data_IF_631432811493
#
_entry.id   IF_631432811493
#
_cell.length_a   1.000
_cell.length_b   1.000
_cell.length_c   1.000
_cell.angle_alpha   90.00
_cell.angle_beta   90.00
_cell.angle_gamma   90.00
#
_symmetry.space_group_name_H-M   'P 1'
#
loop_
_entity.id
_entity.type
_entity.pdbx_description
1 polymer ?
#
# COMPACT_ATOMS: atom_id res chain seq x y z
N UNK A 1 -32.97 -8.46 35.42
CA UNK A 1 -33.23 -7.88 33.99
C UNK A 1 -31.55 -6.84 33.93
N UNK A 2 -30.48 -7.65 33.87
CA UNK A 2 -29.52 -7.08 33.52
C UNK A 2 -29.26 -5.96 32.51
N UNK A 3 -28.57 -4.89 32.98
CA UNK A 3 -28.76 -3.49 31.89
C UNK A 3 -27.31 -4.28 31.02
N UNK A 4 -27.28 -4.58 29.82
CA UNK A 4 -26.21 -4.95 28.84
C UNK A 4 -25.89 -3.67 28.86
N UNK A 5 -24.46 -3.09 29.57
CA UNK A 5 -23.27 -1.90 29.05
C UNK A 5 -23.22 -2.20 27.29
N UNK A 6 -23.99 -1.07 26.88
CA UNK A 6 -23.74 -0.83 25.66
C UNK A 6 -22.10 -1.41 25.37
N UNK A 7 -21.85 -1.48 24.81
CA UNK A 7 -20.26 -1.86 24.30
C UNK A 7 -20.21 -0.86 23.03
N UNK A 8 -20.32 0.67 23.55
CA UNK A 8 -20.06 1.67 22.95
C UNK A 8 -18.75 2.17 23.16
N UNK A 9 -17.51 2.94 21.69
CA UNK A 9 -16.67 3.05 21.32
C UNK A 9 -16.33 4.72 21.21
N UNK A 10 -15.78 5.61 21.09
CA UNK A 10 -15.69 6.63 20.33
C UNK A 10 -17.09 7.20 21.07
N UNK A 11 -17.59 7.42 21.80
CA UNK A 11 -18.66 8.30 22.58
C UNK A 11 -20.15 7.98 21.23
N UNK A 12 -19.93 7.03 20.61
CA UNK A 12 -21.13 6.95 20.23
C UNK A 12 -20.97 5.86 18.60
N UNK A 13 -20.36 5.04 19.06
CA UNK A 13 -20.23 3.96 18.38
C UNK A 13 -20.08 2.60 18.37
N UNK A 14 -21.95 2.00 18.50
CA UNK A 14 -22.09 0.83 18.90
C UNK A 14 -21.37 -0.40 18.44
N UNK A 15 -20.14 -1.15 19.03
CA UNK A 15 -19.30 -2.41 18.23
C UNK A 15 -20.68 -3.72 18.37
N UNK A 16 -20.51 -4.50 16.77
CA UNK A 16 -21.42 -5.05 16.96
C UNK A 16 -21.08 -6.53 16.41
N UNK A 17 -20.88 -7.57 15.82
CA UNK A 17 -20.10 -8.91 15.70
C UNK A 17 -18.74 -9.00 15.00
N UNK A 18 -18.31 -9.60 15.49
CA UNK A 18 -17.00 -9.79 14.83
C UNK A 18 -16.89 -10.06 13.50
N UNK A 19 -15.61 -9.32 12.45
CA UNK A 19 -16.45 -9.13 11.64
C UNK A 19 -14.84 -9.95 10.52
N UNK A 20 -13.55 -9.74 11.57
CA UNK A 20 -11.86 -10.15 11.07
C UNK A 20 -11.40 -9.86 12.54
N UNK A 21 -9.81 -10.79 11.81
CA UNK A 21 -9.04 -10.57 12.62
C UNK A 21 -7.66 -11.21 11.86
N UNK A 22 -6.19 -10.33 12.29
CA UNK A 22 -5.41 -10.24 11.84
C UNK A 22 -4.25 -10.46 12.66
N UNK A 23 -3.15 -10.21 11.99
CA UNK A 23 -1.91 -10.09 12.89
C UNK A 23 -1.65 -8.69 13.94
N UNK A 24 -2.57 -8.05 13.71
CA UNK A 24 -2.53 -6.61 14.70
C UNK A 24 -3.45 -6.11 15.42
N UNK A 25 -4.27 -6.79 15.35
CA UNK A 25 -5.68 -6.60 16.11
C UNK A 25 -7.41 -7.22 15.34
N UNK A 26 -8.39 -7.61 16.07
CA UNK A 26 -10.01 -7.32 15.35
C UNK A 26 -10.52 -6.62 15.09
N UNK A 27 -11.36 -6.45 13.87
CA UNK A 27 -12.12 -6.09 13.24
C UNK A 27 -13.30 -6.58 14.05
N UNK A 28 -14.70 -5.13 13.74
CA UNK A 28 -15.96 -5.58 14.28
C UNK A 28 -16.76 -4.77 13.82
N UNK A 29 -18.07 -5.10 12.86
CA UNK A 29 -19.06 -3.69 11.97
C UNK A 29 -19.15 -3.36 13.20
N UNK A 30 -20.13 -2.01 13.13
CA UNK A 30 -20.48 -1.21 14.28
C UNK A 30 -21.69 -0.53 13.35
N UNK A 31 -22.27 0.32 14.13
CA UNK A 31 -23.21 1.54 13.92
C UNK A 31 -22.70 3.04 14.88
N UNK A 32 -22.58 3.68 14.10
CA UNK A 32 -22.89 5.09 14.89
C UNK A 32 -24.01 5.47 14.77
N UNK A 33 -24.31 5.74 16.23
CA UNK A 33 -25.79 5.87 16.82
C UNK A 33 -26.53 7.21 16.57
N UNK A 34 -25.59 8.49 16.21
CA UNK A 34 -26.06 9.28 16.04
C UNK A 34 -26.95 9.62 14.63
N UNK A 35 -26.45 8.76 13.49
CA UNK A 35 -27.13 8.79 12.11
C UNK A 35 -27.50 7.39 11.51
N UNK A 36 -27.09 5.96 12.31
CA UNK A 36 -27.16 4.68 12.02
C UNK A 36 -26.14 4.41 10.51
N UNK A 37 -25.26 5.19 10.49
CA UNK A 37 -23.80 4.50 9.36
C UNK A 37 -23.92 3.48 10.49
N UNK A 38 -23.44 2.60 9.35
CA UNK A 38 -22.37 1.32 9.17
C UNK A 38 -20.97 1.53 9.23
N UNK A 39 -20.08 1.02 10.25
CA UNK A 39 -19.33 1.58 10.75
C UNK A 39 -18.00 0.12 10.10
N UNK A 40 -16.65 0.23 10.36
CA UNK A 40 -16.13 -1.15 10.53
C UNK A 40 -14.92 -0.22 11.94
N UNK A 41 -14.77 -1.39 12.85
CA UNK A 41 -13.83 -0.52 14.37
C UNK A 41 -12.85 -1.89 14.17
N UNK A 42 -11.90 -1.25 13.79
CA UNK A 42 -10.43 -1.96 14.03
C UNK A 42 -9.87 -1.89 15.98
N UNK A 43 -9.71 -2.77 16.74
CA UNK A 43 -8.59 -2.66 18.04
C UNK A 43 -7.33 -3.51 17.75
N UNK A 44 -6.18 -2.58 18.19
CA UNK A 44 -5.39 -3.33 18.50
C UNK A 44 -4.98 -3.05 19.49
N UNK A 45 -4.36 -4.10 20.88
CA UNK A 45 -3.58 -4.06 21.74
C UNK A 45 -2.73 -2.95 21.85
N UNK A 46 -2.77 -2.38 23.08
CA UNK A 46 -1.59 -1.29 23.11
C UNK A 46 -0.05 -1.87 23.44
N UNK A 47 -0.45 -2.76 23.83
CA UNK A 47 0.57 -3.58 24.58
C UNK A 47 1.30 -4.56 23.04
N UNK A 48 1.30 -4.23 21.76
CA UNK A 48 1.10 -4.59 20.96
C UNK A 48 3.03 -4.62 20.89
N UNK A 49 3.97 -5.39 20.42
CA UNK A 49 5.02 -4.87 19.91
C UNK A 49 5.58 -4.52 18.45
N UNK A 50 4.67 -4.42 17.57
CA UNK A 50 4.51 -3.84 16.61
C UNK A 50 3.57 -2.74 16.42
N UNK A 51 2.87 -1.78 17.00
CA UNK A 51 1.80 -0.82 17.03
C UNK A 51 1.83 -0.09 15.68
N UNK A 52 1.02 -0.20 15.04
CA UNK A 52 0.60 -0.14 13.52
C UNK A 52 -0.56 1.04 13.71
N UNK A 53 -1.75 1.07 14.49
CA UNK A 53 -2.81 1.47 13.92
C UNK A 53 -2.88 3.30 14.44
N UNK A 54 -1.96 3.71 14.77
CA UNK A 54 -2.41 5.34 15.33
C UNK A 54 -1.22 5.36 13.52
N UNK A 55 -0.14 4.86 12.92
CA UNK A 55 0.67 5.32 11.99
C UNK A 55 -0.50 4.91 10.62
N UNK A 56 -1.18 3.67 10.94
CA UNK A 56 -2.55 3.86 9.99
C UNK A 56 -3.61 5.01 9.62
N UNK A 57 -3.97 5.42 11.04
CA UNK A 57 -4.95 6.45 11.07
C UNK A 57 -4.24 7.69 10.83
N UNK A 58 -2.80 7.83 10.67
CA UNK A 58 -2.29 9.07 9.96
C UNK A 58 -2.50 9.04 8.72
N UNK A 59 -1.81 7.70 8.16
CA UNK A 59 -2.10 7.34 6.49
C UNK A 59 -3.44 7.55 5.54
N UNK A 60 -4.87 7.47 6.65
CA UNK A 60 -5.92 7.79 6.03
C UNK A 60 -6.36 8.82 6.29
N UNK A 61 -5.29 10.04 6.94
CA UNK A 61 -5.64 11.48 7.16
C UNK A 61 -5.14 12.37 5.99
N UNK A 62 -3.77 11.45 5.66
CA UNK A 62 -3.31 11.98 4.39
C UNK A 62 -3.70 11.92 2.92
N UNK A 63 -4.85 10.21 3.03
CA UNK A 63 -5.19 10.11 1.96
C UNK A 63 -7.07 9.96 1.79
N UNK A 64 -7.50 10.76 2.79
CA UNK A 64 -9.09 11.22 3.32
C UNK A 64 -9.35 12.31 1.44
N UNK A 65 -10.36 11.83 0.90
CA UNK A 65 -11.01 11.96 -0.11
C UNK A 65 -10.78 11.41 -1.39
N UNK A 66 -9.62 10.85 -1.35
CA UNK A 66 -9.09 10.26 -2.75
C UNK A 66 -10.60 8.62 -2.77
N UNK A 67 -10.29 8.49 -4.35
CA UNK A 67 -11.21 7.66 -4.62
C UNK A 67 -10.68 6.00 -4.03
N UNK A 68 -12.09 5.38 -3.57
CA UNK A 68 -11.80 4.17 -2.91
C UNK A 68 -11.00 3.89 -2.27
N UNK A 69 -10.42 5.10 -1.15
CA UNK A 69 -10.06 4.97 0.28
C UNK A 69 -11.49 5.29 1.06
N UNK A 70 -11.59 4.65 1.92
CA UNK A 70 -12.28 4.74 3.16
C UNK A 70 -12.70 5.93 3.79
N UNK A 71 -13.24 6.02 4.51
CA UNK A 71 -13.23 7.50 5.17
C UNK A 71 -12.89 6.87 6.82
N UNK A 72 -12.32 7.87 7.42
CA UNK A 72 -11.38 7.60 8.94
C UNK A 72 -12.80 8.73 9.60
N UNK A 73 -13.09 8.34 10.88
CA UNK A 73 -14.48 8.55 11.42
C UNK A 73 -13.86 8.48 12.88
N UNK A 74 -13.12 8.34 13.57
CA UNK A 74 -12.42 8.51 14.98
C UNK A 74 -11.18 7.73 15.20
N UNK A 75 -10.19 7.96 15.97
CA UNK A 75 -9.19 7.29 16.19
C UNK A 75 -9.04 7.77 17.90
N UNK A 76 -8.42 6.58 18.63
CA UNK A 76 -8.87 6.65 20.55
C UNK A 76 -8.11 5.66 20.94
N UNK A 77 -8.11 5.72 22.40
CA UNK A 77 -7.51 4.97 23.35
C UNK A 77 -9.05 4.92 24.59
N UNK A 78 -9.21 3.21 24.28
CA UNK A 78 -10.62 2.85 25.19
C UNK A 78 -9.68 1.55 26.41
N UNK A 79 -10.04 1.38 27.26
CA UNK A 79 -9.03 0.54 28.44
C UNK A 79 -7.57 -0.03 27.55
N UNK A 80 -7.68 -1.22 27.14
CA UNK A 80 -6.50 -1.88 26.75
C UNK A 80 -6.34 -1.95 25.13
N UNK A 81 -7.17 -1.05 24.58
CA UNK A 81 -6.74 -1.23 23.26
C UNK A 81 -6.64 0.46 22.56
N UNK A 82 -5.81 0.57 21.56
CA UNK A 82 -6.28 1.24 20.45
C UNK A 82 -7.35 0.91 19.47
N UNK A 83 -8.29 2.03 19.04
CA UNK A 83 -9.34 2.06 18.05
C UNK A 83 -9.36 2.89 16.98
N UNK A 84 -9.67 2.39 15.91
CA UNK A 84 -9.82 2.85 14.64
C UNK A 84 -11.10 2.51 13.97
N UNK A 85 -11.89 3.98 13.80
CA UNK A 85 -13.29 3.58 13.19
C UNK A 85 -13.29 3.91 11.60
N UNK A 86 -13.97 3.34 10.38
CA UNK A 86 -13.74 3.65 9.13
C UNK A 86 -14.84 3.38 8.53
N UNK A 87 -15.34 3.72 7.46
CA UNK A 87 -16.47 3.19 6.67
C UNK A 87 -16.53 1.77 6.61
N UNK A 88 -17.49 0.92 6.56
CA UNK A 88 -17.86 -0.35 6.71
C UNK A 88 -18.15 -0.66 4.58
N UNK A 89 -17.28 -1.25 4.39
CA UNK A 89 -17.29 -2.18 3.14
C UNK A 89 -18.14 -3.31 2.70
N UNK A 90 -18.10 -3.94 1.44
CA UNK A 90 -18.29 -5.18 1.29
C UNK A 90 -17.33 -6.33 1.73
N UNK A 91 -17.15 -7.03 0.81
CA UNK A 91 -16.56 -8.45 0.62
C UNK A 91 -15.14 -8.24 0.02
N UNK A 92 -14.05 -8.88 0.50
CA UNK A 92 -12.65 -8.71 0.34
C UNK A 92 -12.58 -9.00 -1.46
N UNK A 93 -11.18 -8.83 -2.36
CA UNK A 93 -11.36 -9.61 -3.43
C UNK A 93 -11.12 -10.98 -2.75
N UNK A 94 -10.11 -11.55 -2.24
CA UNK A 94 -10.46 -12.79 -1.48
C UNK A 94 -11.68 -13.20 -1.24
N UNK A 95 -12.58 -12.87 -0.70
CA UNK A 95 -14.02 -13.83 -0.61
C UNK A 95 -14.40 -13.44 -1.76
N UNK A 96 -14.16 -12.56 -2.59
CA UNK A 96 -15.23 -12.92 -3.78
C UNK A 96 -14.24 -14.06 -4.89
N UNK A 97 -13.14 -14.18 -4.36
CA UNK A 97 -12.44 -15.35 -5.39
C UNK A 97 -12.77 -16.83 -4.93
N UNK A 98 -12.77 -17.04 -3.84
CA UNK A 98 -13.55 -18.15 -3.08
C UNK A 98 -14.78 -18.40 -3.82
N UNK A 99 -15.64 -17.28 -3.63
CA UNK A 99 -16.92 -17.39 -3.98
C UNK A 99 -17.04 -17.79 -5.66
N UNK A 100 -15.93 -17.54 -6.04
CA UNK A 100 -16.14 -17.66 -7.91
C UNK A 100 -15.39 -18.95 -8.17
N UNK A 101 -15.13 -20.01 -7.13
CA UNK A 101 -14.21 -21.36 -7.36
C UNK A 101 -12.98 -20.92 -7.62
N UNK A 102 -12.10 -20.50 -6.85
CA UNK A 102 -11.02 -19.99 -6.75
C UNK A 102 -10.46 -19.70 -8.08
N UNK A 103 -11.42 -18.63 -9.11
CA UNK A 103 -10.62 -18.61 -10.53
C UNK A 103 -11.63 -17.24 -11.06
N UNK A 104 -10.56 -15.84 -11.33
CA UNK A 104 -11.44 -15.11 -12.10
C UNK A 104 -11.36 -15.10 -13.51
N UNK A 105 -12.58 -14.72 -14.93
CA UNK A 105 -12.05 -15.04 -16.08
C UNK A 105 -11.32 -13.50 -16.42
N UNK A 106 -10.65 -13.76 -17.19
CA UNK A 106 -10.06 -12.53 -18.30
C UNK A 106 -10.81 -11.09 -17.71
N UNK A 107 -11.76 -11.10 -18.46
CA UNK A 107 -12.62 -9.85 -17.98
C UNK A 107 -12.58 -9.55 -16.68
N UNK A 108 -13.12 -9.70 -15.81
CA UNK A 108 -12.73 -9.73 -14.23
C UNK A 108 -11.63 -9.29 -13.91
N UNK A 109 -10.40 -10.10 -14.36
CA UNK A 109 -9.55 -9.68 -13.50
C UNK A 109 -8.89 -8.10 -14.15
N UNK A 110 -8.93 -7.85 -15.72
CA UNK A 110 -8.59 -7.04 -16.11
C UNK A 110 -9.26 -5.39 -15.54
N UNK A 111 -10.64 -5.55 -15.33
CA UNK A 111 -11.34 -4.56 -14.77
C UNK A 111 -10.50 -4.43 -13.49
N UNK A 112 -10.31 -5.28 -12.57
CA UNK A 112 -10.22 -5.24 -11.16
C UNK A 112 -8.95 -5.01 -11.09
N UNK A 113 -7.88 -5.24 -12.21
CA UNK A 113 -6.31 -4.68 -11.99
C UNK A 113 -6.30 -2.91 -13.03
N UNK A 114 -7.24 -2.56 -13.58
CA UNK A 114 -7.06 -1.09 -13.54
C UNK A 114 -7.59 -0.07 -11.77
N UNK A 115 -8.50 -0.58 -11.73
CA UNK A 115 -8.76 -0.63 -10.04
C UNK A 115 -7.55 -0.13 -9.53
N UNK A 116 -7.45 -1.54 -9.30
CA UNK A 116 -6.32 -1.85 -8.19
C UNK A 116 -4.87 -0.84 -8.51
N UNK A 117 -4.65 -1.07 -9.90
CA UNK A 117 -3.87 0.12 -9.89
C UNK A 117 -3.54 2.03 -9.86
N UNK A 118 -5.17 1.61 -10.40
CA UNK A 118 -5.25 3.31 -9.41
C UNK A 118 -5.71 3.83 -8.60
N UNK A 119 -5.23 2.78 -7.33
CA UNK A 119 -5.20 2.77 -5.99
C UNK A 119 -4.36 2.87 -5.53
N UNK A 120 -3.08 2.04 -6.04
CA UNK A 120 -1.86 2.15 -5.68
C UNK A 120 -1.17 3.18 -6.47
N UNK A 121 -1.31 3.75 -7.48
CA UNK A 121 -0.87 5.02 -7.91
C UNK A 121 -1.29 6.07 -7.39
N UNK A 122 -2.39 6.24 -6.78
CA UNK A 122 -3.20 7.46 -5.59
C UNK A 122 -2.24 7.42 -4.68
N UNK A 123 -1.64 6.44 -3.76
CA UNK A 123 -1.40 6.08 -2.65
C UNK A 123 0.76 6.31 -2.87
N UNK A 124 1.16 6.56 -4.35
CA UNK A 124 2.37 6.55 -4.57
C UNK A 124 2.03 8.08 -4.86
N UNK A 125 1.29 8.98 -5.06
CA UNK A 125 1.31 10.08 -5.43
C UNK A 125 0.96 10.94 -4.40
N UNK A 126 0.54 10.41 -3.01
CA UNK A 126 0.56 10.86 -2.02
C UNK A 126 2.28 10.66 -1.24
N UNK A 127 2.92 10.57 -1.77
CA UNK A 127 4.10 10.19 -1.82
C UNK A 127 4.75 8.92 -0.27
N UNK A 128 3.57 7.88 -0.84
CA UNK A 128 3.48 6.54 0.29
C UNK A 128 3.91 5.22 -0.54
N UNK A 129 4.61 4.63 0.09
CA UNK A 129 4.64 3.24 -0.23
C UNK A 129 3.97 2.38 0.15
N UNK A 130 3.10 1.30 0.28
CA UNK A 130 2.00 0.32 0.33
C UNK A 130 2.45 -0.96 1.13
N UNK A 131 3.03 -1.70 0.33
CA UNK A 131 3.91 -2.65 1.21
C UNK A 131 3.17 -4.31 1.31
N UNK A 132 1.89 -4.08 1.72
CA UNK A 132 1.22 -5.28 1.51
C UNK A 132 0.12 -5.52 0.89
N UNK A 133 0.49 -5.37 -0.65
CA UNK A 133 -0.61 -5.76 -1.48
C UNK A 133 -0.83 -7.28 -1.58
N UNK A 134 -1.97 -7.60 -1.05
CA UNK A 134 -2.91 -8.50 -1.51
C UNK A 134 -3.97 -8.76 -1.65
N UNK A 135 -5.04 -9.62 -2.31
CA UNK A 135 -6.53 -9.76 -2.62
C UNK A 135 -7.23 -9.33 -1.14
N UNK A 136 -6.81 -9.64 0.20
CA UNK A 136 -7.35 -9.70 1.21
C UNK A 136 -7.85 -8.04 1.46
N UNK A 137 -6.81 -7.24 1.23
CA UNK A 137 -7.22 -5.52 1.57
C UNK A 137 -7.66 -4.81 0.58
N UNK A 138 -8.19 -5.24 -0.47
CA UNK A 138 -8.86 -4.62 -1.43
C UNK A 138 -10.52 -5.56 -1.74
N UNK A 139 -11.36 -4.77 -1.39
CA UNK A 139 -12.74 -5.08 -0.81
C UNK A 139 -13.53 -3.81 -1.61
N UNK A 140 -14.75 -4.43 -1.62
CA UNK A 140 -16.06 -3.88 -3.10
C UNK A 140 -16.45 -3.18 -2.13
N UNK A 141 -17.07 -1.94 -2.87
CA UNK A 141 -18.29 -1.00 -2.06
C UNK A 141 -19.56 -2.03 -1.26
N UNK A 142 -20.44 -1.21 -0.43
CA UNK A 142 -21.27 -2.05 0.49
C UNK A 142 -22.10 -2.74 -1.28
N UNK A 143 -23.20 -3.58 -0.73
CA UNK A 143 -24.29 -3.82 -1.32
C UNK A 143 -25.30 -2.79 -1.62
N UNK A 144 -25.44 -2.63 -2.75
CA UNK A 144 -26.92 -1.34 -3.09
C UNK A 144 -26.20 0.00 -2.65
N UNK A 145 -24.95 0.30 -2.67
CA UNK A 145 -24.28 1.72 -2.82
C UNK A 145 -23.92 1.94 -3.95
N UNK A 146 -23.98 2.98 -4.30
CA UNK A 146 -23.20 3.81 -5.72
C UNK A 146 -21.76 3.41 -5.85
N UNK A 147 -21.06 2.52 -5.05
CA UNK A 147 -19.50 2.18 -4.50
C UNK A 147 -19.42 1.07 -4.83
N UNK A 148 -20.71 0.24 -4.84
CA UNK A 148 -20.76 -1.33 -5.13
C UNK A 148 -19.65 -2.29 -5.36
N UNK A 149 -19.67 -1.45 -6.96
CA UNK A 149 -18.39 -2.03 -7.89
C UNK A 149 -17.10 -1.18 -8.05
N UNK A 150 -16.99 0.06 -6.89
CA UNK A 150 -15.42 0.57 -7.11
C UNK A 150 -15.20 -0.50 -5.49
N UNK A 151 -13.38 -0.93 -6.51
CA UNK A 151 -12.30 -1.47 -5.55
C UNK A 151 -11.84 -0.34 -4.50
N UNK A 152 -11.73 -0.93 -3.19
CA UNK A 152 -11.19 0.11 -2.37
C UNK A 152 -10.01 -0.75 -1.65
N UNK A 153 -9.23 0.16 -1.20
CA UNK A 153 -8.08 0.04 -0.25
C UNK A 153 -7.82 0.26 1.12
N UNK A 154 -7.57 -0.97 2.16
CA UNK A 154 -7.56 -0.90 3.30
C UNK A 154 -6.46 -1.09 3.89
N UNK A 155 -6.46 -1.40 5.05
CA UNK A 155 -5.47 -1.48 5.88
C UNK A 155 -3.89 -1.11 6.02
N UNK A 156 -3.69 -0.20 5.65
CA UNK A 156 -1.93 0.58 5.82
C UNK A 156 -1.28 0.76 6.59
N UNK A 157 -1.32 -0.32 7.89
CA UNK A 157 -0.25 -0.75 8.62
C UNK A 157 1.29 -0.56 8.74
N UNK A 158 1.30 -1.13 7.52
CA UNK A 158 2.28 -1.56 6.15
C UNK A 158 2.90 -0.10 5.81
N UNK A 159 2.11 0.53 5.41
CA UNK A 159 2.27 2.14 4.51
C UNK A 159 4.02 2.98 4.69
N UNK A 160 4.84 3.26 4.20
CA UNK A 160 5.70 3.92 4.09
C UNK A 160 6.12 5.08 3.60
N UNK A 161 6.22 6.02 3.86
CA UNK A 161 6.77 7.21 3.04
C UNK A 161 8.07 6.93 2.33
N UNK A 162 8.22 7.17 0.83
CA UNK A 162 9.06 6.84 0.07
C UNK A 162 9.89 8.07 -0.80
N UNK A 163 8.84 9.26 -0.30
CA UNK A 163 9.88 9.95 -0.85
C UNK A 163 8.93 11.15 0.02
N UNK A 164 10.16 12.50 0.63
CA UNK A 164 9.81 13.64 1.06
C UNK A 164 8.56 14.41 0.35
N UNK A 165 7.75 14.39 1.11
CA UNK A 165 6.45 15.09 0.43
C UNK A 165 6.34 16.84 0.04
N UNK A 166 7.60 17.16 0.19
CA UNK A 166 7.85 18.82 -0.10
C UNK A 166 8.74 18.99 -1.21
N UNK A 167 10.39 18.10 -1.02
CA UNK A 167 10.89 18.13 -1.85
C UNK A 167 11.15 17.25 -2.97
N UNK A 168 9.98 15.96 -2.70
CA UNK A 168 10.45 14.73 -3.90
C UNK A 168 11.46 14.13 -3.82
N UNK A 169 12.07 14.32 -2.41
CA UNK A 169 13.54 13.50 -2.86
C UNK A 169 13.52 12.41 -2.33
N UNK A 170 13.59 11.38 -2.78
CA UNK A 170 13.40 9.80 -2.53
C UNK A 170 14.63 9.15 -1.39
N UNK A 171 13.65 8.25 -0.69
CA UNK A 171 14.49 7.85 0.03
C UNK A 171 15.89 7.25 -0.32
N UNK A 172 16.88 6.94 0.71
CA UNK A 172 18.11 6.23 0.05
C UNK A 172 17.65 4.64 -0.07
N UNK A 173 18.93 4.30 -1.46
CA UNK A 173 18.69 2.83 -1.28
C UNK A 173 19.39 2.05 -0.02
N UNK A 174 18.54 0.79 0.34
CA UNK A 174 19.17 0.02 1.07
C UNK A 174 18.79 -1.28 0.85
N UNK A 175 19.36 -2.21 2.01
CA UNK A 175 20.01 -3.54 1.88
C UNK A 175 19.63 -4.08 3.28
N UNK A 176 19.25 -5.52 3.17
CA UNK A 176 19.60 -6.16 4.67
C UNK A 176 18.22 -5.82 5.56
N UNK A 177 17.05 -5.43 4.73
CA UNK A 177 15.74 -5.29 5.57
C UNK A 177 15.27 -6.29 5.85
N UNK A 178 14.28 -6.64 7.11
CA UNK A 178 14.00 -7.14 7.66
C UNK A 178 12.60 -7.76 6.91
N UNK A 179 11.84 -9.12 6.68
CA UNK A 179 11.13 -9.76 5.39
C UNK A 179 9.64 -9.41 5.83
N UNK A 180 8.77 -8.02 5.00
CA UNK A 180 7.71 -8.04 5.93
C UNK A 180 6.87 -7.61 4.68
N UNK A 181 5.45 -7.85 5.15
CA UNK A 181 4.20 -8.09 4.25
C UNK A 181 4.62 -9.63 3.77
N UNK A 182 3.21 -10.25 2.85
CA UNK A 182 2.96 -11.16 2.72
C UNK A 182 3.69 -11.95 1.45
N UNK A 183 4.52 -13.37 1.97
CA UNK A 183 5.47 -14.04 1.11
C UNK A 183 4.82 -14.10 -0.03
N UNK A 184 3.53 -14.72 -0.18
CA UNK A 184 2.57 -15.32 -1.97
C UNK A 184 3.03 -13.60 -2.90
N UNK A 185 3.18 -12.57 -2.35
CA UNK A 185 2.21 -11.90 -3.23
C UNK A 185 3.73 -10.64 -3.69
N UNK A 186 4.30 -10.73 -2.07
CA UNK A 186 5.87 -9.65 -2.34
C UNK A 186 7.05 -9.98 -3.95
N UNK A 187 7.31 -8.85 -4.06
CA UNK A 187 8.65 -8.52 -5.50
C UNK A 187 9.80 -9.52 -4.86
N UNK A 188 10.64 -9.69 -5.36
CA UNK A 188 11.80 -10.38 -5.90
C UNK A 188 12.61 -9.45 -4.98
N UNK A 189 12.62 -8.79 -5.49
CA UNK A 189 13.47 -7.94 -4.48
C UNK A 189 13.33 -7.53 -3.08
N UNK A 190 11.62 -7.28 -2.47
CA UNK A 190 11.79 -7.79 -1.18
C UNK A 190 12.18 -8.92 -0.80
N UNK A 191 12.13 -10.42 -1.36
CA UNK A 191 12.97 -11.46 -0.62
C UNK A 191 14.26 -11.36 -0.73
N UNK A 192 15.12 -10.45 -1.67
CA UNK A 192 16.26 -10.05 -1.40
C UNK A 192 16.81 -9.35 -0.36
N UNK A 193 15.77 -8.56 0.57
CA UNK A 193 16.47 -7.94 1.81
C UNK A 193 16.50 -6.47 1.29
N UNK A 194 16.22 -6.30 0.19
CA UNK A 194 16.09 -4.72 -0.21
C UNK A 194 15.02 -3.90 -0.07
N UNK A 195 14.95 -2.50 0.18
CA UNK A 195 14.05 -1.62 0.46
C UNK A 195 13.34 -1.80 -0.37
N UNK A 196 11.78 -1.61 -0.02
CA UNK A 196 11.20 -1.31 -1.17
C UNK A 196 10.79 -0.37 -1.98
N UNK A 197 9.91 0.14 -3.01
CA UNK A 197 9.92 1.23 -3.52
C UNK A 197 8.99 0.68 -4.17
N UNK A 198 8.19 2.36 -5.29
CA UNK A 198 7.03 1.96 -5.68
C UNK A 198 6.81 0.57 -7.04
N UNK A 199 8.04 0.25 -7.12
CA UNK A 199 8.01 -0.83 -8.38
C UNK A 199 7.74 -1.82 -7.57
N UNK A 200 7.93 -2.46 -6.37
CA UNK A 200 7.68 -3.49 -5.44
C UNK A 200 5.90 -3.91 -5.26
N UNK A 201 5.59 -2.73 -5.05
CA UNK A 201 4.16 -2.98 -4.67
C UNK A 201 3.34 -3.31 -6.72
N UNK A 202 3.86 -2.53 -7.46
CA UNK A 202 3.46 -2.75 -8.88
C UNK A 202 3.81 -4.19 -9.13
N UNK A 203 5.12 -4.63 -8.81
CA UNK A 203 5.29 -6.11 -9.16
C UNK A 203 4.35 -7.08 -7.83
N UNK A 204 4.12 -6.91 -6.86
CA UNK A 204 3.65 -7.31 -6.33
C UNK A 204 1.71 -7.33 -6.35
N UNK A 205 1.26 -6.81 -7.11
CA UNK A 205 -0.13 -6.36 -7.84
C UNK A 205 0.10 -7.20 -9.59
N UNK A 206 0.83 -7.69 -9.94
CA UNK A 206 1.39 -8.71 -11.08
C UNK A 206 0.94 -10.05 -10.15
N UNK A 207 1.79 -10.15 -9.60
CA UNK A 207 1.75 -11.76 -8.59
C UNK A 207 0.21 -12.13 -8.35
N UNK A 208 -0.51 -10.94 -7.86
CA UNK A 208 -2.02 -11.09 -7.93
C UNK A 208 -2.87 -10.93 -8.40
N UNK A 209 -2.14 -10.40 -9.79
CA UNK A 209 -3.49 -10.61 -10.93
C UNK A 209 -2.89 -12.07 -11.50
N UNK A 210 -1.75 -12.65 -11.50
CA UNK A 210 -1.57 -14.44 -12.06
C UNK A 210 -2.21 -14.88 -10.96
N UNK A 211 -2.19 -14.50 -10.20
CA UNK A 211 -3.06 -15.39 -9.01
C UNK A 211 -4.59 -15.72 -9.29
N UNK A 212 -5.02 -14.40 -9.06
CA UNK A 212 -6.48 -14.36 -9.47
C UNK A 212 -6.91 -15.47 -11.19
N UNK A 213 -6.00 -15.33 -11.92
CA UNK A 213 -6.11 -15.77 -13.55
C UNK A 213 -5.79 -17.10 -13.40
N UNK A 214 -5.05 -17.73 -12.28
CA UNK A 214 -4.59 -19.17 -12.73
C UNK A 214 -4.97 -20.32 -11.17
N UNK A 215 -5.52 -19.37 -10.02
CA UNK A 215 -6.14 -19.98 -8.91
C UNK A 215 -4.83 -20.47 -8.20
N UNK A 216 -4.10 -20.30 -8.10
CA UNK A 216 -2.76 -20.66 -7.91
C UNK A 216 -1.73 -19.79 -8.29
N UNK A 217 -0.14 -19.28 -7.53
CA UNK A 217 0.55 -19.16 -8.02
C UNK A 217 2.00 -20.80 -7.72
N UNK A 218 2.90 -20.55 -8.73
CA UNK A 218 4.04 -21.80 -8.75
C UNK A 218 4.97 -21.85 -7.28
N UNK A 219 4.80 -21.14 -6.85
CA UNK A 219 5.67 -20.92 -5.24
C UNK A 219 4.57 -21.16 -4.17
N UNK A 220 2.97 -21.72 -4.36
CA UNK A 220 2.37 -21.77 -3.07
C UNK A 220 3.07 -23.27 -2.33
N UNK A 221 2.28 -23.88 -1.69
CA UNK A 221 2.46 -24.81 -1.08
C UNK A 221 3.91 -25.75 -0.90
N UNK A 222 4.45 -24.63 -0.67
CA UNK A 222 6.59 -25.11 -0.50
C UNK A 222 6.66 -25.53 0.69
N UNK A 223 7.08 -26.58 1.19
CA UNK A 223 7.08 -27.14 2.77
C UNK A 223 8.38 -26.78 3.21
N UNK A 224 8.85 -26.29 4.29
CA UNK A 224 9.76 -25.73 4.91
C UNK A 224 10.17 -25.95 6.35
N UNK A 225 11.13 -26.24 7.18
CA UNK A 225 11.25 -26.77 8.15
C UNK A 225 10.75 -24.98 9.43
N UNK A 226 11.44 -24.11 8.74
CA UNK A 226 11.45 -22.81 9.87
C UNK A 226 10.44 -21.26 8.49
N UNK A 227 9.70 -20.77 9.11
CA UNK A 227 9.25 -19.76 8.25
C UNK A 227 10.19 -18.66 7.56
N UNK A 228 11.48 -18.62 7.92
CA UNK A 228 13.00 -18.16 6.88
C UNK A 228 13.04 -18.60 6.28
N UNK A 229 13.70 -20.70 6.07
CA UNK A 229 13.44 -21.18 4.99
C UNK A 229 12.15 -21.05 4.00
N UNK A 230 11.04 -21.18 4.45
CA UNK A 230 9.94 -20.81 3.85
C UNK A 230 10.16 -19.24 2.61
N UNK A 231 10.10 -18.65 3.12
CA UNK A 231 10.34 -17.45 2.64
C UNK A 231 11.57 -17.79 1.60
N UNK A 232 12.43 -17.88 1.85
CA UNK A 232 13.93 -18.03 1.03
C UNK A 232 13.52 -18.98 -0.06
N UNK A 233 12.77 -20.39 0.00
CA UNK A 233 12.51 -21.45 -1.06
C UNK A 233 11.39 -20.36 -1.60
N UNK A 234 10.74 -19.89 -1.56
CA UNK A 234 9.06 -19.13 -2.22
C UNK A 234 10.51 -17.79 -3.27
N UNK A 235 11.32 -17.26 -2.45
CA UNK A 235 11.86 -16.47 -3.31
C UNK A 235 13.09 -16.93 -4.85
N UNK A 236 13.50 -18.15 -4.18
CA UNK A 236 13.81 -18.59 -5.03
C UNK A 236 13.12 -19.40 -6.25
N UNK A 237 12.25 -19.71 -6.06
CA UNK A 237 11.15 -20.08 -6.93
C UNK A 237 10.83 -18.98 -7.43
N UNK A 238 10.27 -17.88 -7.14
CA UNK A 238 9.80 -16.53 -7.62
C UNK A 238 10.97 -16.21 -8.78
N UNK A 239 12.68 -16.24 -8.56
CA UNK A 239 13.50 -15.64 -9.55
C UNK A 239 13.47 -17.04 -10.60
N UNK A 240 13.56 -18.13 -10.23
CA UNK A 240 13.71 -19.02 -11.28
C UNK A 240 12.54 -19.25 -12.25
N UNK A 241 10.99 -18.82 -11.95
CA UNK A 241 9.75 -19.29 -12.84
C UNK A 241 10.07 -18.00 -13.55
N UNK A 242 10.46 -18.50 -14.81
CA UNK A 242 10.41 -17.19 -16.00
C UNK A 242 8.73 -16.91 -16.35
N UNK A 243 8.64 -15.23 -16.35
CA UNK A 243 7.47 -14.53 -16.65
C UNK A 243 6.85 -15.33 -17.42
N UNK A 244 6.70 -15.93 -18.97
CA UNK A 244 6.01 -16.19 -20.15
C UNK A 244 5.90 -17.48 -19.66
N UNK A 245 6.20 -18.22 -18.41
CA UNK A 245 5.81 -19.49 -18.25
C UNK A 245 5.02 -19.09 -17.10
N UNK A 246 4.87 -18.39 -16.28
CA UNK A 246 3.73 -17.89 -15.50
C UNK A 246 2.65 -17.11 -16.01
N UNK A 247 2.97 -16.78 -17.34
CA UNK A 247 1.94 -15.54 -17.98
C UNK A 247 1.44 -17.03 -19.09
N UNK A 248 1.69 -18.07 -19.57
CA UNK A 248 1.10 -18.96 -20.06
C UNK A 248 -0.48 -19.37 -20.42
N UNK A 249 -0.77 -19.09 -21.36
CA UNK A 249 -2.12 -19.77 -21.51
C UNK A 249 -3.21 -18.37 -20.93
N UNK A 250 -2.50 -17.00 -20.57
CA UNK A 250 -3.16 -15.99 -20.75
C UNK A 250 -3.04 -14.73 -21.65
N UNK A 251 -3.68 -13.69 -21.57
CA UNK A 251 -2.97 -12.31 -22.79
C UNK A 251 -1.96 -12.07 -22.87
N UNK A 252 -0.80 -11.53 -23.56
CA UNK A 252 0.26 -10.80 -23.66
C UNK A 252 0.45 -10.01 -22.71
N UNK A 253 -0.48 -9.33 -22.57
CA UNK A 253 0.07 -7.91 -21.91
C UNK A 253 0.25 -8.03 -20.25
N UNK A 254 -0.32 -9.09 -19.94
CA UNK A 254 0.39 -10.08 -18.29
C UNK A 254 1.64 -9.69 -18.32
N UNK A 255 2.05 -10.53 -19.19
CA UNK A 255 3.94 -10.84 -19.51
C UNK A 255 4.17 -9.57 -19.37
N UNK A 256 3.82 -8.56 -20.29
CA UNK A 256 4.46 -7.17 -20.50
C UNK A 256 4.33 -6.53 -19.79
N UNK A 257 3.06 -6.51 -18.33
CA UNK A 257 3.05 -5.86 -17.26
C UNK A 257 4.37 -6.44 -16.88
N UNK A 258 4.50 -7.87 -16.26
CA UNK A 258 5.36 -8.70 -15.35
C UNK A 258 6.69 -7.75 -15.86
N UNK A 259 6.91 -8.22 -16.77
CA UNK A 259 8.50 -7.34 -17.47
C UNK A 259 8.80 -6.66 -17.25
N UNK A 260 7.86 -5.09 -17.08
CA UNK A 260 8.02 -3.68 -17.36
C UNK A 260 8.56 -3.60 -15.70
N UNK A 261 7.57 -4.51 -14.56
CA UNK A 261 7.29 -3.55 -13.38
C UNK A 261 8.65 -4.19 -12.48
N UNK A 262 9.30 -5.59 -13.25
CA UNK A 262 10.82 -6.14 -12.90
C UNK A 262 11.53 -5.46 -13.40
N UNK A 263 11.79 -4.45 -14.47
CA UNK A 263 12.70 -3.63 -14.74
C UNK A 263 12.73 -2.25 -14.64
N UNK A 264 11.76 -2.12 -13.63
CA UNK A 264 11.91 -0.63 -12.74
C UNK A 264 13.42 -0.55 -12.38
N UNK A 265 13.86 0.79 -12.19
CA UNK A 265 14.87 1.34 -11.16
C UNK A 265 14.07 1.28 -9.67
N UNK A 266 15.05 1.71 -9.00
CA UNK A 266 14.60 1.75 -7.64
C UNK A 266 14.11 2.84 -7.57
N UNK A 267 14.34 3.84 -8.27
CA UNK A 267 14.22 5.58 -7.76
C UNK A 267 13.62 5.63 -9.14
N UNK A 268 13.03 4.89 -10.03
CA UNK A 268 11.91 5.28 -11.32
C UNK A 268 10.62 5.80 -10.87
N UNK A 269 9.97 6.76 -11.23
CA UNK A 269 8.53 6.60 -11.49
C UNK A 269 8.06 5.96 -12.38
N UNK A 270 6.92 5.09 -12.20
CA UNK A 270 6.29 3.90 -12.93
C UNK A 270 5.45 4.65 -14.01
N UNK A 271 5.07 4.05 -15.34
CA UNK A 271 4.36 5.03 -16.47
C UNK A 271 2.94 3.93 -15.93
N UNK A 272 2.09 4.65 -15.41
CA UNK A 272 0.90 4.11 -14.84
C UNK A 272 -0.20 4.01 -15.81
N UNK A 273 0.08 5.35 -17.07
CA UNK A 273 -1.07 4.99 -18.25
C UNK A 273 -0.93 4.26 -19.39
N UNK A 274 0.79 3.66 -19.39
CA UNK A 274 1.03 2.73 -20.13
C UNK A 274 0.77 1.28 -19.57
N UNK A 275 0.61 0.74 -18.00
CA UNK A 275 0.16 -0.26 -17.63
C UNK A 275 -1.31 -0.39 -17.46
N UNK A 276 -2.10 0.64 -17.59
CA UNK A 276 -3.76 0.49 -18.11
C UNK A 276 -3.94 0.65 -19.10
N UNK A 277 -3.08 0.90 -20.39
CA UNK A 277 -3.05 0.54 -21.79
C UNK A 277 -3.00 -0.98 -21.81
N UNK A 278 -2.03 -1.47 -21.19
CA UNK A 278 -1.77 -2.73 -21.57
C UNK A 278 -3.26 -3.58 -20.94
N UNK A 279 -3.80 -3.41 -19.58
CA UNK A 279 -5.18 -3.80 -19.58
C UNK A 279 -6.25 -3.97 -20.60
N UNK A 280 -6.30 -2.22 -20.87
CA UNK A 280 -6.90 -1.94 -22.25
C UNK A 280 -7.02 -3.16 -23.36
N UNK A 281 -6.01 -2.91 -23.86
CA UNK A 281 -5.44 -3.77 -25.28
C UNK A 281 -5.75 -5.59 -24.66
N UNK A 282 -6.04 -5.83 -23.46
CA UNK A 282 -5.92 -7.47 -23.34
C UNK A 282 -7.48 -7.58 -23.22
N UNK A 283 -7.79 -6.39 -22.93
CA UNK A 283 -9.65 -6.51 -23.17
C UNK A 283 -10.22 -6.97 -24.43
N UNK A 284 -9.89 -5.40 -25.04
CA UNK A 284 -9.89 -5.73 -26.26
C UNK A 284 -9.54 -6.67 -27.31
N UNK A 285 -8.60 -7.98 -27.10
CA UNK A 285 -8.07 -8.81 -27.56
C UNK A 285 -8.69 -10.08 -27.70
N UNK A 286 -9.47 -10.12 -26.21
CA UNK A 286 -10.64 -11.27 -26.08
C UNK A 286 -11.82 -10.70 -26.01
N UNK A 287 -11.91 -9.58 -26.80
CA UNK A 287 -13.14 -9.45 -27.53
C UNK A 287 -14.44 -9.08 -26.21
N UNK A 288 -13.71 -8.52 -25.03
CA UNK A 288 -14.62 -8.22 -23.57
C UNK A 288 -14.87 -7.11 -23.93
N UNK A 289 -15.74 -6.41 -23.25
CA UNK A 289 -16.21 -4.82 -22.96
C UNK A 289 -16.21 -4.25 -21.17
N UNK A 290 -15.55 -3.36 -21.16
CA UNK A 290 -15.49 -2.89 -19.56
C UNK A 290 -16.97 -2.18 -19.60
N UNK A 291 -17.48 -3.27 -18.86
CA UNK A 291 -19.04 -3.19 -18.53
C UNK A 291 -19.47 -2.66 -17.25
N UNK A 292 -18.72 -3.26 -16.18
CA UNK A 292 -18.91 -3.16 -15.40
C UNK A 292 -19.28 -4.39 -14.34
N UNK A 293 -19.66 -5.69 -14.93
CA UNK A 293 -19.89 -7.22 -14.89
C UNK A 293 -19.14 -7.84 -14.31
N UNK A 294 -18.93 -8.07 -13.71
CA UNK A 294 -17.40 -8.98 -12.73
C UNK A 294 -18.45 -10.27 -12.65
N UNK A 295 -17.53 -11.33 -12.10
CA UNK A 295 -17.91 -12.98 -12.29
C UNK A 295 -18.55 -12.69 -10.47
N UNK A 296 -18.64 -12.43 -9.87
CA UNK A 296 -19.48 -12.64 -8.37
C UNK A 296 -20.61 -11.53 -8.77
N UNK A 297 -20.77 -11.07 -9.66
CA UNK A 297 -22.63 -10.81 -9.94
C UNK A 297 -22.81 -12.07 -10.53
N UNK A 298 -23.02 -12.89 -11.26
CA UNK A 298 -23.46 -13.92 -12.13
C UNK A 298 -23.38 -15.04 -11.01
N UNK A 299 -22.87 -15.08 -10.18
CA UNK A 299 -23.01 -16.42 -8.98
C UNK A 299 -25.22 -16.53 -9.20
N UNK A 300 -25.28 -17.43 -8.32
CA UNK A 300 -26.17 -17.78 -7.79
C UNK A 300 -27.62 -17.43 -8.81
N UNK A 301 -27.55 -17.95 -10.10
CA UNK A 301 -28.34 -18.08 -10.70
C UNK A 301 -28.29 -16.07 -11.37
N UNK A 302 -27.27 -15.78 -11.50
CA UNK A 302 -27.63 -14.10 -11.90
C UNK A 302 -28.08 -13.29 -10.90
N UNK A 303 -27.75 -13.44 -9.26
CA UNK A 303 -28.36 -13.28 -8.63
C UNK A 303 -27.39 -11.94 -7.55
N UNK A 304 -25.91 -12.59 -8.06
CA UNK A 304 -24.45 -11.71 -7.40
C UNK A 304 -24.49 -12.97 -5.74
N UNK A 305 -23.33 -12.06 -5.49
CA UNK A 305 -22.56 -12.54 -4.04
C UNK A 305 -23.50 -12.60 -2.95
N UNK A 306 -23.96 -11.37 -3.08
CA UNK A 306 -25.50 -11.23 -1.89
C UNK A 306 -26.18 -12.20 -1.71
N UNK A 307 -26.53 -12.69 -3.16
CA UNK A 307 -27.51 -13.85 -2.70
C UNK A 307 -27.28 -15.14 -2.23
N UNK A 308 -25.92 -15.54 -2.08
CA UNK A 308 -25.64 -16.06 -1.01
C UNK A 308 -26.41 -16.35 0.23
N UNK A 309 -27.24 -17.43 0.85
CA UNK A 309 -27.78 -17.48 2.37
C UNK A 309 -26.21 -16.93 3.43
N UNK A 310 -26.30 -16.21 4.34
CA UNK A 310 -25.24 -16.06 4.84
C UNK A 310 -25.00 -17.48 5.53
N UNK A 311 -24.05 -18.10 4.70
CA UNK A 311 -22.43 -18.46 5.04
C UNK A 311 -22.12 -17.75 6.12
N UNK A 312 -21.83 -17.84 7.21
CA UNK A 312 -21.02 -17.42 7.91
C UNK A 312 -19.88 -17.17 7.60
N UNK A 313 -19.45 -15.77 7.11
CA UNK A 313 -18.42 -15.05 6.88
C UNK A 313 -17.29 -16.01 7.67
N UNK A 314 -16.80 -17.27 7.35
CA UNK A 314 -15.61 -17.59 7.72
C UNK A 314 -14.99 -16.97 6.52
N UNK A 315 -14.66 -15.70 7.24
CA UNK A 315 -13.36 -15.03 7.17
C UNK A 315 -12.67 -16.48 7.33
N UNK A 316 -12.13 -17.37 6.61
CA UNK A 316 -11.69 -18.82 6.39
C UNK A 316 -10.01 -18.06 7.29
N UNK A 317 -10.40 -18.44 8.63
CA UNK A 317 -9.11 -19.30 9.71
C UNK A 317 -8.13 -20.01 8.14
N UNK A 318 -7.94 -19.06 7.17
CA UNK A 318 -6.23 -19.36 6.35
C UNK A 318 -5.78 -18.40 7.48
N UNK A 319 -5.20 -18.39 9.14
CA UNK A 319 -4.34 -18.59 9.23
C UNK A 319 -3.13 -19.30 8.24
N UNK A 320 -2.09 -18.35 8.34
CA UNK A 320 -1.20 -19.13 7.79
C UNK A 320 -0.80 -19.79 8.86
N UNK A 321 -1.10 -21.55 8.57
CA UNK A 321 -1.27 -22.32 9.54
C UNK A 321 -1.46 -21.74 11.01
N UNK A 322 -2.34 -22.00 11.49
CA UNK A 322 -2.18 -21.55 12.99
C UNK A 322 -1.73 -23.08 13.53
N UNK A 323 -1.11 -23.19 14.68
CA UNK A 323 -0.02 -22.66 15.27
C UNK A 323 0.82 -23.75 16.03
N UNK A 324 1.74 -23.72 16.86
CA UNK A 324 2.18 -22.76 17.69
C UNK A 324 3.49 -21.88 16.74
N UNK A 325 4.01 -21.17 16.59
CA UNK A 325 4.07 -19.67 17.65
C UNK A 325 4.45 -18.79 16.95
N UNK A 326 4.12 -17.13 17.39
CA UNK A 326 4.66 -16.30 17.27
C UNK A 326 5.08 -15.66 15.98
N UNK A 327 4.81 -15.38 14.76
CA UNK A 327 4.95 -14.54 13.46
C UNK A 327 5.11 -13.03 13.51
N UNK A 328 5.87 -12.78 14.16
CA UNK A 328 6.94 -11.12 13.57
C UNK A 328 8.01 -11.04 15.14
N UNK A 329 8.44 -12.00 15.61
CA UNK A 329 9.48 -11.59 17.08
C UNK A 329 10.49 -12.11 16.88
N UNK A 330 10.96 -12.95 16.11
CA UNK A 330 12.26 -13.80 16.15
C UNK A 330 13.60 -12.80 15.76
N UNK A 331 13.03 -11.80 14.82
CA UNK A 331 14.35 -11.01 14.28
C UNK A 331 15.24 -9.19 15.24
N UNK A 332 14.17 -9.20 16.31
CA UNK A 332 14.80 -8.35 17.49
C UNK A 332 15.46 -8.90 18.80
N UNK A 333 16.88 -9.03 18.63
CA UNK A 333 18.02 -8.95 19.80
C UNK A 333 17.72 -8.07 20.70
N UNK A 334 17.77 -9.30 22.27
CA UNK A 334 17.76 -8.39 23.35
C UNK A 334 18.83 -9.04 24.16
N UNK A 335 19.99 -8.45 24.47
CA UNK A 335 21.01 -9.14 25.57
C UNK A 335 20.38 -8.59 26.56
N UNK A 336 20.11 -9.86 27.88
CA UNK A 336 20.31 -9.48 29.20
C UNK A 336 20.50 -10.56 30.11
N UNK A 337 21.29 -10.26 31.58
CA UNK A 337 22.02 -11.20 32.54
C UNK A 337 22.00 -12.32 33.28
N UNK A 338 22.94 -12.82 33.18
CA UNK A 338 23.52 -13.91 33.33
C UNK A 338 22.05 -15.51 34.73
N UNK A 339 22.66 -16.19 34.96
CA UNK A 339 23.58 -17.00 35.49
C UNK A 339 23.69 -18.54 35.56
N UNK A 340 24.72 -19.62 35.04
CA UNK A 340 25.11 -20.40 36.02
C UNK A 340 26.66 -20.81 35.69
N UNK A 341 27.35 -21.05 36.62
CA UNK A 341 28.70 -21.49 37.05
C UNK A 341 28.80 -22.42 36.16
N UNK A 342 29.64 -22.85 35.53
CA UNK A 342 31.18 -23.39 35.81
C UNK A 342 32.45 -23.17 35.08
N UNK A 343 33.40 -23.69 35.88
CA UNK A 343 35.18 -23.30 36.06
C UNK A 343 35.97 -22.73 34.96
N UNK A 344 36.75 -21.36 35.08
CA UNK A 344 38.10 -21.68 35.27
C UNK A 344 38.80 -21.56 34.00
N UNK A 345 39.17 -20.48 33.29
CA UNK A 345 40.27 -20.23 31.95
C UNK A 345 41.05 -19.16 32.58
N UNK A 346 42.16 -19.15 32.78
CA UNK A 346 42.54 -17.97 33.43
C UNK A 346 43.27 -17.26 32.32
N UNK A 347 43.53 -15.70 32.57
CA UNK A 347 43.61 -14.55 31.38
C UNK A 347 45.00 -14.33 30.97
N UNK A 348 45.47 -15.42 31.13
CA UNK A 348 47.08 -15.43 29.96
C UNK A 348 46.68 -15.30 28.91
N UNK A 349 45.47 -15.67 28.38
CA UNK A 349 45.06 -15.81 26.72
C UNK A 349 44.31 -14.92 25.69
N UNK A 350 44.39 -13.62 26.53
CA UNK A 350 43.36 -12.36 25.99
C UNK A 350 43.97 -11.42 25.15
N UNK A 351 45.66 -11.47 25.05
CA UNK A 351 46.93 -10.64 24.19
C UNK A 351 47.54 -11.50 23.37
N UNK A 352 47.05 -12.17 22.76
CA UNK A 352 47.98 -12.98 21.53
C UNK A 352 47.53 -11.95 20.51
N UNK A 353 48.68 -11.51 19.80
CA UNK A 353 48.78 -10.48 18.41
C UNK A 353 47.98 -11.82 16.97
N UNK A 354 47.08 -11.18 16.52
CA UNK A 354 46.87 -11.80 15.19
C UNK A 354 47.91 -11.63 14.32
N UNK A 355 47.90 -12.99 13.10
CA UNK A 355 49.43 -12.77 12.83
C UNK A 355 48.60 -11.82 11.31
N UNK A 356 49.90 -11.28 10.46
CA UNK A 356 49.29 -10.35 9.65
C UNK A 356 49.03 -11.60 8.09
N UNK A 357 48.18 -10.61 7.23
CA UNK A 357 47.57 -11.41 5.72
C UNK A 357 48.67 -11.50 5.05
N UNK A 358 48.51 -12.10 3.91
CA UNK A 358 49.80 -12.65 3.29
C UNK A 358 49.47 -11.46 2.14
N UNK A 359 50.55 -11.37 1.15
CA UNK A 359 51.29 -10.63 0.34
C UNK A 359 51.04 -11.18 -0.89
N UNK A 360 50.95 -10.62 -1.97
CA UNK A 360 50.75 -11.23 -3.64
C UNK A 360 52.21 -11.87 -3.87
N UNK A 361 51.61 -12.51 -4.97
CA UNK A 361 53.03 -13.33 -5.22
C UNK A 361 53.61 -12.36 -6.94
N UNK A 362 55.39 -12.35 -6.54
CA UNK A 362 55.79 -11.88 -7.84
C UNK A 362 56.39 -12.78 -8.67
N UNK A 363 56.00 -12.73 -9.74
CA UNK A 363 56.20 -12.82 -11.25
C UNK A 363 57.73 -12.90 -11.31
N UNK A 364 58.91 -14.29 -11.16
CA UNK A 364 60.12 -14.07 -12.00
C UNK A 364 59.98 -14.28 -13.06
N UNK A 365 61.99 -13.89 -13.58
CA UNK A 365 61.74 -13.52 -15.18
C UNK A 365 62.86 -14.93 -15.82
N UNK A 366 62.28 -14.91 -17.22
CA UNK A 366 63.00 -15.50 -18.10
C UNK A 366 63.05 -15.01 -19.43
N UNK A 367 64.35 -14.93 -20.49
CA UNK A 367 64.89 -14.50 -21.11
C UNK A 367 64.23 -15.33 -22.33
N UNK A 368 64.19 -14.71 -24.37
CA UNK A 368 64.83 -13.59 -24.35
C UNK A 368 64.52 -13.61 -26.12
N UNK A 369 63.63 -12.69 -26.87
CA UNK A 369 64.44 -12.09 -28.52
C UNK A 369 63.54 -11.52 -28.94
N UNK A 370 64.07 -10.01 -29.60
CA UNK A 370 64.31 -9.11 -30.56
C UNK A 370 62.69 -8.26 -30.54
N UNK A 371 63.30 -7.11 -31.01
CA UNK A 371 62.64 -5.93 -31.80
C UNK A 371 62.73 -5.77 -32.88
N UNK A 372 61.51 -4.77 -33.70
CA UNK A 372 61.49 -3.18 -33.19
C UNK A 372 60.58 -2.66 -33.96
N UNK A 373 60.01 -1.60 -33.53
CA UNK A 373 59.45 -0.35 -34.23
C UNK A 373 57.86 -0.49 -34.64
N UNK A 374 56.94 0.46 -34.74
CA UNK A 374 57.34 1.70 -34.83
C UNK A 374 56.13 2.78 -33.91
N UNK A 375 55.44 3.83 -33.32
CA UNK A 375 55.13 5.32 -34.29
C UNK A 375 53.56 5.57 -33.06
N UNK A 376 53.02 6.31 -32.57
CA UNK A 376 53.64 7.55 -32.12
C UNK A 376 52.22 8.33 -30.99
N UNK A 377 52.65 8.99 -30.37
CA UNK A 377 51.76 9.92 -29.31
C UNK A 377 52.03 11.54 -29.44
N UNK A 378 51.15 12.24 -29.23
CA UNK A 378 51.69 13.18 -28.34
C UNK A 378 50.01 13.70 -27.84
N UNK A 379 50.19 13.86 -26.58
CA UNK A 379 50.61 14.75 -25.47
C UNK A 379 50.31 15.77 -25.37
N UNK A 380 49.62 16.25 -24.46
CA UNK A 380 49.70 17.96 -24.22
C UNK A 380 50.01 17.91 -22.56
N UNK A 381 50.94 18.83 -22.09
CA UNK A 381 50.99 18.91 -20.95
C UNK A 381 50.91 20.22 -20.37
N UNK A 382 50.72 20.38 -19.30
CA UNK A 382 51.68 21.54 -18.05
C UNK A 382 50.71 22.10 -17.06
N UNK A 383 50.15 21.48 -15.58
CA UNK A 383 51.71 22.02 -14.47
C UNK A 383 51.17 23.21 -14.32
N UNK A 384 51.00 23.64 -13.00
CA UNK A 384 51.05 23.11 -11.41
C UNK A 384 51.04 24.28 -10.42
N UNK A 385 50.80 23.73 -9.25
CA UNK A 385 51.21 24.84 -7.59
C UNK A 385 50.49 25.89 -7.62
N UNK A 386 50.42 25.49 -5.90
CA UNK A 386 51.23 25.42 -4.48
C UNK A 386 50.25 25.85 -3.57
N UNK A 387 49.41 25.68 -2.78
CA UNK A 387 50.07 24.97 -1.35
C UNK A 387 49.60 25.72 -0.30
N UNK A 388 49.22 25.36 1.04
CA UNK A 388 48.86 26.03 2.17
C UNK A 388 47.52 25.43 3.12
N UNK A 389 47.62 24.90 4.12
CA UNK A 389 48.29 24.50 4.65
C UNK A 389 47.66 24.93 6.64
N UNK A 390 47.26 23.82 7.39
CA UNK A 390 46.97 23.92 8.61
C UNK A 390 45.45 24.49 9.16
N UNK A 391 44.26 24.20 10.35
CA UNK A 391 44.91 23.34 11.31
C UNK A 391 43.23 23.11 11.65
N UNK A 392 43.56 22.18 13.27
CA UNK A 392 42.19 20.93 13.49
C UNK A 392 42.35 22.21 14.90
N UNK A 393 40.87 22.54 14.96
CA UNK A 393 40.14 22.45 16.45
C UNK A 393 38.62 21.76 16.63
N UNK A 394 38.56 21.08 17.65
CA UNK A 394 37.28 21.16 18.19
C UNK A 394 36.20 22.00 18.66
N UNK A 395 34.93 21.76 19.02
CA UNK A 395 34.10 21.99 20.02
C UNK A 395 33.20 22.27 19.46
N UNK A 396 31.84 21.40 20.57
CA UNK A 396 30.52 21.84 21.29
C UNK A 396 28.94 22.40 19.95
N UNK A 397 28.21 21.40 19.74
CA UNK A 397 27.04 21.43 20.78
C UNK A 397 26.12 22.90 20.50
N UNK A 398 25.12 23.02 19.95
CA UNK A 398 23.84 23.65 20.58
C UNK A 398 22.55 22.48 20.87
N UNK A 399 21.64 22.11 21.45
CA UNK A 399 20.43 21.96 21.67
C UNK A 399 19.54 23.11 21.68
N UNK A 400 18.40 23.46 20.97
CA UNK A 400 17.53 24.51 20.71
C UNK A 400 15.95 24.03 21.40
N UNK A 401 16.03 24.62 22.84
CA UNK A 401 14.79 24.38 23.61
C UNK A 401 13.60 25.69 22.82
N UNK A 402 12.36 25.60 22.83
CA UNK A 402 11.65 25.81 22.51
C UNK A 402 10.41 26.54 23.53
N UNK A 403 10.34 27.37 24.60
CA UNK A 403 9.91 27.91 25.92
C UNK A 403 8.53 28.14 25.38
N UNK A 404 7.26 27.62 26.22
CA UNK A 404 5.68 28.17 26.15
C UNK A 404 5.66 29.57 26.53
N UNK A 405 4.86 30.38 25.81
CA UNK A 405 4.53 31.67 26.36
C UNK A 405 2.49 31.17 26.44
N UNK A 406 1.92 31.65 27.03
CA UNK A 406 1.02 31.84 27.47
C UNK A 406 0.63 33.55 28.47
N UNK A 407 -0.14 34.27 27.16
CA UNK A 407 -0.17 35.58 27.50
C UNK A 407 -2.21 35.55 27.26
N UNK A 408 -2.44 35.79 28.88
CA UNK A 408 -3.96 36.23 28.97
C UNK A 408 -4.71 37.66 28.30
N UNK A 409 -6.04 37.39 27.89
CA UNK A 409 -6.80 38.89 27.73
C UNK A 409 -7.93 38.90 29.02
N UNK A 410 -7.88 40.19 29.07
CA UNK A 410 -8.87 40.92 30.01
C UNK A 410 -10.47 40.91 29.42
N UNK A 411 -11.04 40.51 29.97
CA UNK A 411 -12.64 40.47 29.52
C UNK A 411 -13.51 41.60 30.16
N UNK A 412 -14.33 41.91 29.45
CA UNK A 412 -15.74 42.64 29.26
C UNK A 412 -16.82 41.92 29.33
N UNK A 413 -17.62 41.99 30.63
CA UNK A 413 -19.07 41.81 30.64
C UNK A 413 -19.36 43.11 30.43
N UNK A 414 -20.73 43.81 30.19
CA UNK A 414 -21.93 43.32 30.96
C UNK A 414 -23.22 44.24 30.01
N UNK A 415 -24.19 43.64 29.78
CA UNK A 415 -25.87 44.40 29.59
C UNK A 415 -26.11 43.95 28.30
N UNK A 416 -27.52 43.32 28.52
CA UNK A 416 -28.58 43.25 27.69
C UNK A 416 -29.55 43.91 28.91
N UNK A 417 -30.62 44.94 28.39
CA UNK A 417 -32.08 44.14 27.89
C UNK A 417 -33.01 44.33 27.42
N UNK A 418 -34.28 43.68 27.00
CA UNK A 418 -35.65 44.08 26.24
C UNK A 418 -35.58 42.91 25.13
N UNK A 419 -36.87 42.05 25.46
CA UNK A 419 -37.91 41.42 24.61
C UNK A 419 -38.83 43.21 24.11
N UNK A 420 -38.86 42.71 22.44
CA UNK A 420 -40.19 43.31 22.18
C UNK A 420 -40.86 42.87 20.77
N UNK A 421 -41.66 41.57 20.60
CA UNK A 421 -41.83 41.10 19.64
C UNK A 421 -42.92 42.17 18.71
N UNK A 422 -42.60 41.99 17.32
CA UNK A 422 -43.73 42.65 16.24
C UNK A 422 -43.28 41.59 15.02
N UNK A 423 -44.58 40.75 14.63
CA UNK A 423 -44.28 39.80 13.90
C UNK A 423 -44.54 41.11 12.23
N UNK A 424 -44.07 40.16 11.04
CA UNK A 424 -44.08 40.60 9.66
C UNK A 424 -43.45 39.85 8.73
N UNK A 425 -44.14 39.02 8.13
CA UNK A 425 -44.41 38.64 6.73
C UNK A 425 -43.44 37.64 6.02
N UNK A 426 -43.30 36.75 5.33
CA UNK A 426 -42.27 36.24 4.67
C UNK A 426 -42.10 37.27 3.22
N UNK A 427 -41.03 37.33 2.80
CA UNK A 427 -40.34 37.82 1.61
C UNK A 427 -39.57 36.82 1.34
N UNK A 428 -39.33 35.84 -0.19
CA UNK A 428 -38.08 35.08 -0.44
C UNK A 428 -36.94 36.56 -1.31
N UNK A 429 -35.42 36.08 -0.96
CA UNK A 429 -34.62 36.82 -1.82
C UNK A 429 -34.77 36.38 -3.34
N UNK A 430 -34.43 37.29 -4.55
CA UNK A 430 -34.77 37.01 -6.06
C UNK A 430 -33.70 36.18 -6.18
N UNK A 431 -33.54 35.69 -7.17
CA UNK A 431 -32.58 35.24 -7.90
C UNK A 431 -32.02 36.36 -8.78
N UNK A 432 -30.56 36.50 -8.97
CA UNK A 432 -29.88 37.44 -9.70
C UNK A 432 -30.27 36.95 -11.47
N UNK A 433 -30.00 38.04 -12.67
CA UNK A 433 -29.69 37.91 -13.73
C UNK A 433 -28.94 37.36 -14.29
N UNK A 434 -28.79 35.89 -15.10
CA UNK A 434 -27.92 35.32 -16.26
C UNK A 434 -27.62 36.64 -17.46
N UNK A 435 -26.20 36.24 -17.45
CA UNK A 435 -25.96 36.99 -18.83
C UNK A 435 -26.29 36.82 -20.21
N UNK A 436 -26.55 37.45 -20.74
CA UNK A 436 -26.78 37.40 -22.27
C UNK A 436 -25.82 37.43 -23.44
N UNK A 437 -25.94 35.83 -24.13
CA UNK A 437 -25.22 35.04 -25.20
C UNK A 437 -24.31 36.13 -26.01
N UNK A 438 -22.72 36.23 -26.04
CA UNK A 438 -22.04 37.05 -26.78
C UNK A 438 -22.75 36.85 -28.54
N UNK A 439 -22.44 37.76 -29.55
CA UNK A 439 -22.83 37.51 -30.75
C UNK A 439 -22.15 36.12 -31.32
N UNK A 440 -21.05 35.71 -30.88
CA UNK A 440 -20.23 34.49 -31.47
C UNK A 440 -20.95 33.15 -30.95
N UNK A 441 -21.76 33.28 -29.39
CA UNK A 441 -22.51 32.24 -28.96
C UNK A 441 -23.70 32.01 -30.43
N UNK A 442 -24.52 33.16 -30.46
CA UNK A 442 -25.21 33.07 -31.31
C UNK A 442 -25.09 32.23 -32.61
N UNK A 443 -23.80 32.36 -33.20
CA UNK A 443 -23.77 31.71 -34.39
C UNK A 443 -23.45 30.55 -34.64
N UNK A 444 -22.62 30.09 -33.31
CA UNK A 444 -22.28 28.83 -32.69
C UNK A 444 -23.67 27.85 -33.38
N UNK A 445 -24.52 28.17 -32.67
CA UNK A 445 -26.45 27.43 -32.35
C UNK A 445 -26.50 27.62 -33.88
N UNK A 446 -26.74 27.91 -34.83
CA UNK A 446 -27.20 28.21 -36.12
C UNK A 446 -26.58 27.50 -37.15
N UNK A 447 -25.40 26.61 -36.63
CA UNK A 447 -24.73 25.72 -38.04
C UNK A 447 -24.31 24.50 -37.55
N UNK A 448 -25.25 24.02 -36.22
CA UNK A 448 -25.09 22.02 -35.93
C UNK A 448 -26.46 21.71 -35.84
N UNK A 449 -27.58 22.51 -36.52
CA UNK A 449 -29.24 21.74 -36.72
C UNK A 449 -29.66 22.44 -37.80
N UNK A 450 -29.66 21.31 -38.74
CA UNK A 450 -29.61 20.97 -40.53
C UNK A 450 -29.89 19.86 -40.85
N UNK A 451 -31.07 19.16 -41.05
CA UNK A 451 -31.68 18.21 -41.76
C UNK A 451 -31.80 16.74 -41.41
N UNK A 452 -32.50 15.98 -41.04
CA UNK A 452 -32.56 14.77 -41.68
C UNK A 452 -34.41 15.03 -41.25
N UNK A 453 -35.50 14.60 -42.39
CA UNK A 453 -36.27 14.00 -42.69
C UNK A 453 -37.23 14.10 -44.09
N UNK A 454 -36.47 12.87 -44.43
CA UNK A 454 -37.32 12.58 -46.07
C UNK A 454 -38.02 10.97 -45.64
N UNK A 455 -39.45 10.96 -45.92
CA UNK A 455 -40.08 9.65 -45.87
C UNK A 455 -40.03 9.01 -47.34
N UNK A 456 -40.07 7.91 -47.46
CA UNK A 456 -41.36 7.21 -48.16
C UNK A 456 -41.59 5.98 -47.68
N UNK A 457 -43.14 5.60 -47.50
CA UNK A 457 -43.63 4.35 -48.19
C UNK A 457 -43.33 3.15 -47.77
N UNK A 458 -44.43 2.41 -46.90
CA UNK A 458 -45.67 2.13 -47.29
C UNK A 458 -46.50 1.97 -46.11
#
# INVERSE_FOLDING_TARGET
>A
MSSSSSNVVGVHYRVGKKIGEGSFGVIFEGTNLLNNQQVAIKFEPRKSDAPQLRDEYRTYKILVGCPGIPNVYYFGQEGLHNILVIDLLGPSLEDLFDHCNRRFSIKTVVMVAKQMLSRVQTIHEKNLIYRDIKPDNFLIGRPNSKASNVIHVVDFGMAKQYRDPKTKQHIPYRERKSLSGTARYMSINTHLGREQSRRDDLEALGHVFMYFLRGGLPWQGLKAATNKQKYEKIGEKKQTTVIKDLCEGFPEEFTKYLTYVRNLGFEDTPDYDYLRDLFTQALKNTGDVEDGEYDWMKLNGGKGWEAAKPYASHHHLHGANALPNSSARDLHGSAAPRASHRPGVTADRLNAAQPPPPSPAKAGVGKARERPNASGVPQVKRQNGVAGGLEATTTASTQAQFQNSNLHLPGNRVNTPGNQAMASQAQQPRRAPEPEPTFVQKIMKALCCGRSRVQNDS
#
